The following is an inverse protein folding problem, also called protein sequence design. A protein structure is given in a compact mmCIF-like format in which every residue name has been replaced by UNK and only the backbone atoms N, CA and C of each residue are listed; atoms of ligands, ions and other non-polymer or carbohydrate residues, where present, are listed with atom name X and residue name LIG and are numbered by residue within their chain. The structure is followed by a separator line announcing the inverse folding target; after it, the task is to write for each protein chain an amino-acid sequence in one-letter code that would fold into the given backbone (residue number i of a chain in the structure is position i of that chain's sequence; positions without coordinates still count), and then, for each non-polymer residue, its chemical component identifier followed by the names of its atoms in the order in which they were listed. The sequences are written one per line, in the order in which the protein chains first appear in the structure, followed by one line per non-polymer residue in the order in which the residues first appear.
data_IF_280474398506
#
_entry.id   IF_280474398506
#
_cell.length_a   1.000
_cell.length_b   1.000
_cell.length_c   1.000
_cell.angle_alpha   90.00
_cell.angle_beta   90.00
_cell.angle_gamma   90.00
#
_symmetry.space_group_name_H-M   'P 1'
#
loop_
_entity.id
_entity.type
_entity.pdbx_description
1 polymer ?
#
# COMPACT_ATOMS: atom_id res chain seq x y z
N UNK A 1 21.27 -15.00 -12.38
CA UNK A 1 19.98 -13.86 -12.95
C UNK A 1 19.20 -14.56 -14.07
N UNK A 2 17.66 -14.73 -13.88
CA UNK A 2 16.70 -15.07 -14.02
C UNK A 2 16.29 -15.30 -16.00
N UNK A 3 15.68 -15.80 -16.54
CA UNK A 3 15.09 -15.61 -17.77
C UNK A 3 14.43 -14.58 -18.10
N UNK A 4 13.38 -14.66 -17.06
CA UNK A 4 12.48 -13.35 -16.80
C UNK A 4 13.52 -12.01 -16.70
N UNK A 5 14.17 -11.73 -15.95
CA UNK A 5 15.26 -10.57 -16.55
C UNK A 5 15.62 -10.16 -17.54
N UNK A 6 16.43 -11.35 -18.26
CA UNK A 6 17.08 -11.41 -19.64
C UNK A 6 15.68 -11.10 -20.23
N UNK A 7 14.47 -11.51 -20.67
CA UNK A 7 13.59 -10.96 -21.28
C UNK A 7 13.45 -9.04 -21.27
N UNK A 8 12.96 -8.82 -20.16
CA UNK A 8 12.87 -7.89 -19.69
C UNK A 8 13.83 -6.61 -20.03
N UNK A 9 15.25 -7.05 -19.96
CA UNK A 9 16.60 -6.21 -20.62
C UNK A 9 15.93 -6.58 -22.16
N UNK A 10 16.42 -7.71 -22.77
CA UNK A 10 16.23 -7.58 -24.04
C UNK A 10 15.10 -7.22 -24.93
N UNK A 11 13.89 -7.25 -24.62
CA UNK A 11 12.86 -7.16 -25.34
C UNK A 11 11.57 -6.06 -24.76
N UNK A 12 12.20 -4.42 -25.25
CA UNK A 12 11.74 -3.40 -24.92
C UNK A 12 10.27 -2.99 -25.52
N UNK A 13 9.94 -3.90 -25.84
CA UNK A 13 8.27 -3.65 -26.80
C UNK A 13 7.09 -4.95 -25.89
N UNK A 14 7.80 -4.99 -24.84
CA UNK A 14 6.79 -6.27 -23.72
C UNK A 14 5.80 -5.36 -23.51
N UNK A 15 4.44 -6.27 -23.71
CA UNK A 15 3.51 -5.38 -23.38
C UNK A 15 2.80 -5.26 -21.62
N UNK A 16 2.49 -3.89 -21.23
CA UNK A 16 2.44 -3.97 -19.85
C UNK A 16 2.10 -5.03 -19.19
N UNK A 17 1.10 -6.07 -19.32
CA UNK A 17 0.53 -7.26 -18.50
C UNK A 17 1.82 -8.35 -18.47
N UNK A 18 2.99 -8.40 -20.07
CA UNK A 18 3.59 -9.41 -19.96
C UNK A 18 5.29 -8.93 -19.07
N UNK A 19 5.03 -7.18 -18.58
CA UNK A 19 6.27 -7.19 -18.28
C UNK A 19 5.95 -7.29 -16.58
N UNK A 20 4.79 -6.64 -16.20
CA UNK A 20 4.13 -6.78 -14.77
C UNK A 20 4.46 -8.38 -14.46
N UNK A 21 4.07 -9.52 -15.03
CA UNK A 21 4.07 -10.18 -14.66
C UNK A 21 5.44 -10.97 -14.66
N UNK A 22 6.67 -10.37 -15.48
CA UNK A 22 8.00 -10.72 -15.72
C UNK A 22 8.54 -10.05 -14.37
N UNK A 23 7.99 -9.21 -13.80
CA UNK A 23 8.35 -8.33 -12.97
C UNK A 23 8.00 -9.14 -11.13
N UNK A 24 6.85 -9.66 -11.23
CA UNK A 24 6.60 -10.35 -10.24
C UNK A 24 7.01 -11.35 -9.73
N UNK A 25 7.71 -11.91 -10.99
CA UNK A 25 8.48 -13.55 -10.67
C UNK A 25 9.82 -12.96 -10.33
N UNK A 26 10.36 -11.57 -10.81
CA UNK A 26 11.76 -11.39 -10.31
C UNK A 26 11.59 -10.50 -9.27
N UNK A 27 11.18 -10.21 -8.53
CA UNK A 27 10.42 -9.68 -6.75
C UNK A 27 10.63 -10.83 -6.01
N UNK A 28 10.04 -12.07 -6.84
CA UNK A 28 9.92 -13.24 -5.66
C UNK A 28 10.96 -14.10 -5.85
N UNK A 29 12.04 -13.93 -6.83
CA UNK A 29 12.68 -15.07 -7.28
C UNK A 29 14.23 -14.79 -7.87
N UNK A 30 14.29 -13.29 -7.92
CA UNK A 30 15.52 -12.50 -7.94
C UNK A 30 16.75 -12.31 -6.99
N UNK A 31 17.87 -12.11 -7.45
CA UNK A 31 18.84 -12.29 -7.12
C UNK A 31 19.17 -10.45 -6.83
N UNK A 32 20.51 -9.93 -6.46
CA UNK A 32 21.26 -8.94 -6.58
C UNK A 32 21.87 -9.25 -7.88
N UNK A 33 22.13 -10.18 -8.79
CA UNK A 33 22.40 -10.27 -10.01
C UNK A 33 21.45 -10.06 -10.76
N UNK A 34 20.47 -10.11 -10.86
CA UNK A 34 18.94 -9.39 -11.58
C UNK A 34 18.84 -8.14 -11.26
N UNK A 35 19.01 -7.72 -9.90
CA UNK A 35 18.54 -6.35 -9.57
C UNK A 35 20.25 -5.34 -10.61
N UNK A 36 21.59 -5.81 -10.64
CA UNK A 36 22.28 -4.90 -11.30
C UNK A 36 22.38 -4.98 -12.92
N UNK A 37 21.33 -6.13 -13.63
CA UNK A 37 20.67 -5.79 -15.19
C UNK A 37 19.88 -5.21 -15.05
N UNK A 38 18.97 -5.17 -14.03
CA UNK A 38 17.88 -4.08 -14.63
C UNK A 38 18.48 -3.10 -14.29
N UNK A 39 19.29 -2.60 -13.28
CA UNK A 39 19.74 -0.91 -13.11
C UNK A 39 20.27 -0.23 -14.22
N UNK A 40 21.21 -0.79 -14.96
CA UNK A 40 21.06 -0.61 -16.49
C UNK A 40 20.10 -0.21 -17.31
N UNK A 41 18.89 -1.30 -17.00
CA UNK A 41 17.80 -0.56 -18.07
C UNK A 41 17.30 0.97 -17.14
N UNK A 42 16.98 1.10 -16.14
CA UNK A 42 16.89 1.89 -15.67
C UNK A 42 17.78 3.39 -15.95
N UNK A 43 18.55 2.89 -15.75
CA UNK A 43 19.63 4.36 -16.15
C UNK A 43 19.27 4.98 -17.33
N UNK A 44 19.78 3.77 -17.93
CA UNK A 44 19.06 4.00 -19.81
C UNK A 44 18.20 4.86 -19.82
N UNK A 45 16.59 5.09 -19.95
CA UNK A 45 15.56 5.00 -20.00
C UNK A 45 14.53 5.37 -18.75
N UNK A 46 15.10 6.23 -17.74
CA UNK A 46 14.69 6.03 -16.34
C UNK A 46 13.06 5.93 -16.65
N UNK A 47 12.27 7.01 -17.53
CA UNK A 47 10.85 7.47 -17.46
C UNK A 47 9.83 6.19 -17.94
N UNK A 48 11.00 5.26 -19.11
CA UNK A 48 9.80 4.14 -19.30
C UNK A 48 10.25 2.89 -18.28
N UNK A 49 10.93 3.25 -17.60
CA UNK A 49 11.24 2.19 -16.80
C UNK A 49 11.23 2.64 -15.63
N UNK A 50 10.71 3.46 -14.52
CA UNK A 50 10.43 3.73 -13.45
C UNK A 50 9.80 2.86 -12.05
N UNK A 51 9.15 1.71 -12.89
CA UNK A 51 8.47 0.58 -12.37
C UNK A 51 9.34 -0.01 -11.54
N UNK A 52 11.08 -0.18 -12.45
CA UNK A 52 11.47 -1.08 -11.55
C UNK A 52 12.52 -0.54 -10.54
N UNK A 53 12.13 0.77 -9.97
CA UNK A 53 12.57 1.23 -8.49
C UNK A 53 12.47 0.47 -7.30
N UNK A 54 11.25 -0.46 -7.32
CA UNK A 54 10.86 -1.22 -6.40
C UNK A 54 11.92 -2.42 -6.29
N UNK A 55 12.30 -2.63 -7.29
CA UNK A 55 12.96 -4.14 -7.66
C UNK A 55 14.24 -4.35 -7.23
N UNK A 56 15.01 -2.57 -7.49
CA UNK A 56 16.24 -2.40 -7.68
C UNK A 56 16.40 -2.23 -5.91
N UNK A 57 15.59 -1.32 -4.81
CA UNK A 57 15.82 -1.39 -3.72
C UNK A 57 15.33 -2.67 -3.09
N UNK A 58 14.88 -3.31 -3.24
CA UNK A 58 14.25 -5.00 -2.45
C UNK A 58 15.54 -6.05 -2.96
N UNK A 59 16.40 -6.38 -4.59
CA UNK A 59 16.79 -7.28 -4.45
C UNK A 59 18.28 -6.99 -4.76
N UNK A 60 18.41 -5.23 -4.69
CA UNK A 60 19.68 -4.79 -4.49
C UNK A 60 20.58 -4.44 -3.22
N UNK A 61 20.99 -3.57 -3.16
CA UNK A 61 22.18 -3.16 -1.47
C UNK A 61 22.29 -1.69 -1.61
N UNK A 62 22.40 -1.03 -0.02
CA UNK A 62 22.86 0.32 0.05
C UNK A 62 23.64 0.70 -1.25
N UNK A 63 24.66 0.07 -1.64
CA UNK A 63 25.50 0.68 -2.29
C UNK A 63 24.76 0.96 -3.89
N UNK A 64 24.14 0.13 -4.22
CA UNK A 64 23.21 0.28 -5.49
C UNK A 64 22.07 1.59 -5.72
N UNK A 65 21.61 1.56 -4.16
CA UNK A 65 20.96 3.19 -4.10
C UNK A 65 21.52 4.43 -4.12
N UNK A 66 22.93 4.59 -3.21
CA UNK A 66 23.96 5.04 -3.79
C UNK A 66 24.27 5.69 -4.98
N UNK A 67 24.30 4.34 -6.01
CA UNK A 67 24.47 5.19 -7.61
C UNK A 67 23.52 5.73 -7.56
N UNK A 68 22.08 4.91 -7.36
CA UNK A 68 20.91 5.26 -7.99
C UNK A 68 20.63 6.90 -7.58
N UNK A 69 21.16 7.38 -6.33
CA UNK A 69 21.63 8.66 -5.75
C UNK A 69 22.00 9.83 -6.68
N UNK A 70 23.35 9.51 -7.06
CA UNK A 70 24.53 9.82 -7.48
C UNK A 70 24.37 10.26 -9.17
N UNK A 71 23.31 9.33 -9.83
CA UNK A 71 23.34 9.43 -11.12
C UNK A 71 21.74 10.71 -11.32
N UNK A 72 20.72 9.98 -10.22
CA UNK A 72 19.72 11.26 -10.27
C UNK A 72 19.45 12.38 -9.56
N UNK A 73 20.46 12.86 -8.36
CA UNK A 73 20.20 13.47 -7.16
C UNK A 73 21.59 14.84 -7.91
N UNK A 74 21.14 16.44 -7.94
CA UNK A 74 21.80 16.93 -7.98
C UNK A 74 21.22 18.22 -7.48
N UNK A 75 22.23 18.98 -6.18
CA UNK A 75 21.92 20.20 -5.57
C UNK A 75 20.85 19.97 -4.71
N UNK A 76 20.74 18.88 -4.18
CA UNK A 76 19.60 18.13 -2.97
C UNK A 76 17.85 18.07 -3.78
N UNK A 77 17.97 18.00 -5.13
CA UNK A 77 17.06 17.56 -5.57
C UNK A 77 17.23 16.33 -6.80
N UNK A 78 15.55 16.08 -7.06
CA UNK A 78 15.85 15.21 -8.61
C UNK A 78 16.26 15.78 -9.61
N UNK A 79 16.61 15.05 -10.63
CA UNK A 79 17.17 15.59 -12.19
C UNK A 79 15.89 15.70 -12.53
N UNK A 80 15.77 16.15 -13.55
CA UNK A 80 14.44 16.29 -14.92
C UNK A 80 14.22 14.44 -15.27
N UNK A 81 13.46 13.99 -15.18
CA UNK A 81 12.85 13.04 -15.68
C UNK A 81 13.27 11.34 -14.87
N UNK A 82 13.68 12.20 -13.87
CA UNK A 82 14.10 11.08 -12.62
C UNK A 82 12.51 10.66 -12.08
N UNK A 83 12.87 9.01 -11.56
CA UNK A 83 11.63 8.32 -11.09
C UNK A 83 11.07 9.04 -9.82
N UNK A 84 10.34 9.53 -9.55
CA UNK A 84 9.95 10.13 -8.15
C UNK A 84 9.59 9.01 -6.94
N UNK A 85 9.76 7.66 -6.91
CA UNK A 85 9.99 6.54 -6.21
C UNK A 85 10.98 6.36 -5.91
N UNK A 86 12.22 6.84 -6.30
CA UNK A 86 13.45 7.08 -5.71
C UNK A 86 13.78 7.65 -4.22
N UNK A 87 12.46 8.90 -4.15
CA UNK A 87 12.21 9.36 -2.70
C UNK A 87 11.99 7.85 -1.62
N UNK A 88 11.17 7.32 -2.37
CA UNK A 88 10.76 6.50 -0.82
C UNK A 88 11.82 5.31 -1.11
N UNK A 89 12.80 5.20 -2.47
CA UNK A 89 13.51 4.16 -2.29
C UNK A 89 15.32 4.71 -1.45
N UNK A 90 15.37 5.91 -1.23
CA UNK A 90 16.37 6.53 -0.43
C UNK A 90 16.13 6.83 1.27
N UNK A 91 14.70 6.56 1.07
CA UNK A 91 14.12 6.62 2.20
C UNK A 91 14.41 4.87 3.32
N UNK A 92 14.07 4.40 2.30
CA UNK A 92 14.07 2.63 2.38
C UNK A 92 15.13 2.26 3.04
N UNK A 93 16.43 2.38 1.73
CA UNK A 93 17.81 2.61 1.71
C UNK A 93 18.63 2.72 3.60
N UNK A 94 17.76 3.91 4.26
CA UNK A 94 18.12 4.42 5.36
C UNK A 94 19.36 5.65 4.96
N UNK A 95 19.45 6.27 4.23
CA UNK A 95 19.92 7.45 3.20
C UNK A 95 19.78 8.85 4.23
N UNK A 96 20.20 8.56 5.30
CA UNK A 96 19.96 9.93 6.34
C UNK A 96 20.23 10.95 5.87
N UNK A 97 21.47 11.20 5.10
CA UNK A 97 21.96 12.41 4.43
C UNK A 97 20.53 13.29 3.14
N UNK A 98 19.43 12.35 2.65
CA UNK A 98 18.44 12.94 1.92
C UNK A 98 17.12 13.42 2.84
N UNK A 99 17.43 13.60 4.22
CA UNK A 99 15.92 13.64 4.78
C UNK A 99 15.48 15.03 4.58
N UNK A 100 16.50 15.90 4.41
CA UNK A 100 15.91 17.29 3.94
C UNK A 100 15.03 17.21 2.65
N UNK A 101 15.96 16.85 1.70
CA UNK A 101 15.69 16.58 0.27
C UNK A 101 13.73 16.27 -0.10
N UNK A 102 13.85 15.30 0.90
CA UNK A 102 12.46 14.16 1.29
C UNK A 102 11.74 14.66 1.94
N UNK A 103 11.98 16.04 3.31
CA UNK A 103 10.89 16.70 3.58
C UNK A 103 10.33 17.65 2.59
N UNK A 104 11.55 18.50 1.94
CA UNK A 104 10.95 19.59 0.85
C UNK A 104 9.77 18.98 -0.10
N UNK A 105 10.38 18.00 -0.63
CA UNK A 105 9.40 16.77 -1.44
C UNK A 105 8.05 16.46 -0.92
N UNK A 106 8.12 16.37 0.26
CA UNK A 106 6.81 15.83 1.12
C UNK A 106 5.70 17.24 0.93
N UNK A 107 6.34 18.20 1.17
CA UNK A 107 5.67 19.48 1.29
C UNK A 107 5.44 20.51 0.27
N UNK A 108 5.82 19.19 -0.91
CA UNK A 108 5.95 20.00 -2.39
C UNK A 108 4.37 19.67 -3.06
N UNK A 109 4.07 20.45 -4.43
CA UNK A 109 2.54 20.94 -5.07
C UNK A 109 2.60 19.08 -5.75
N UNK A 110 3.42 18.50 -6.29
CA UNK A 110 3.21 17.22 -6.58
C UNK A 110 3.25 16.14 -6.33
N UNK A 111 1.76 15.68 -6.12
CA UNK A 111 1.36 14.14 -5.46
C UNK A 111 1.93 13.37 -5.52
N UNK A 112 2.38 12.51 -6.24
CA UNK A 112 3.10 11.37 -6.81
C UNK A 112 4.86 11.64 -5.60
N UNK A 113 5.20 12.94 -6.25
CA UNK A 113 6.74 13.02 -4.73
C UNK A 113 6.34 13.31 -3.80
N UNK A 114 5.36 13.78 -3.28
CA UNK A 114 5.13 14.54 -2.01
C UNK A 114 4.86 12.75 -1.46
N UNK A 115 3.86 11.99 -2.08
CA UNK A 115 3.72 10.57 -1.36
C UNK A 115 5.11 9.93 -1.22
N UNK A 116 5.91 9.92 -2.30
CA UNK A 116 6.45 9.24 -1.78
C UNK A 116 8.23 9.43 -1.01
N UNK A 117 7.73 10.91 -1.17
CA UNK A 117 9.11 11.34 -0.01
C UNK A 117 8.59 10.80 1.40
N UNK A 118 6.96 11.15 1.39
CA UNK A 118 6.41 10.71 3.15
C UNK A 118 6.65 9.37 3.33
N UNK A 119 6.66 8.74 2.11
CA UNK A 119 6.58 6.99 2.24
C UNK A 119 8.72 6.72 2.37
N UNK A 120 9.19 7.45 2.14
CA UNK A 120 10.60 7.80 2.44
C UNK A 120 10.97 8.30 4.16
N UNK A 121 10.03 8.98 4.62
CA UNK A 121 10.84 9.67 5.53
C UNK A 121 10.31 8.94 6.80
N UNK A 122 9.19 8.24 6.41
CA UNK A 122 9.07 7.53 7.56
C UNK A 122 9.65 6.04 7.99
N UNK A 123 10.78 5.39 7.37
CA UNK A 123 11.94 4.85 7.33
C UNK A 123 13.31 5.70 8.27
N UNK A 124 13.16 7.05 8.15
CA UNK A 124 14.47 7.58 8.51
C UNK A 124 14.13 7.82 9.91
N UNK A 125 15.13 8.63 10.96
CA UNK A 125 14.64 9.49 12.13
C UNK A 125 14.37 10.99 11.59
N UNK A 126 13.23 11.46 12.02
CA UNK A 126 12.64 12.65 12.16
C UNK A 126 12.83 13.73 13.04
N UNK A 127 14.39 13.26 13.74
CA UNK A 127 14.77 14.51 14.56
C UNK A 127 14.84 15.57 14.40
N UNK A 128 14.44 16.36 14.23
CA UNK A 128 14.46 18.29 13.71
C UNK A 128 13.33 18.79 12.95
N UNK A 129 13.05 17.54 12.53
CA UNK A 129 11.80 17.53 11.44
C UNK A 129 10.51 18.31 12.41
N UNK A 130 10.45 18.24 13.22
CA UNK A 130 9.17 17.97 14.07
C UNK A 130 8.04 18.96 14.57
N UNK A 131 8.85 20.13 14.40
CA UNK A 131 8.17 21.44 14.46
C UNK A 131 7.52 21.87 13.36
N UNK A 132 8.01 21.58 12.04
CA UNK A 132 7.55 21.40 10.68
C UNK A 132 6.44 20.67 10.48
N UNK A 133 6.83 19.10 11.19
CA UNK A 133 5.99 18.62 10.03
C UNK A 133 4.54 19.08 10.99
N UNK A 134 4.57 19.04 12.70
CA UNK A 134 3.46 20.33 13.35
C UNK A 134 3.19 20.89 12.37
N UNK A 135 3.54 21.80 12.05
CA UNK A 135 3.20 23.17 11.57
C UNK A 135 2.64 22.99 9.90
N UNK A 136 3.38 22.15 9.23
CA UNK A 136 2.29 21.80 8.23
C UNK A 136 1.27 20.68 8.12
N UNK A 137 1.47 19.89 9.02
CA UNK A 137 0.05 19.45 9.55
C UNK A 137 -1.41 20.09 9.50
N UNK A 138 -0.83 21.08 10.58
CA UNK A 138 -2.21 21.64 11.27
C UNK A 138 -2.39 22.78 9.90
N UNK A 139 -1.11 23.00 9.11
CA UNK A 139 -2.18 23.69 7.76
C UNK A 139 -2.77 22.77 7.07
N UNK A 140 -3.59 22.03 7.07
CA UNK A 140 -4.25 21.04 6.80
C UNK A 140 -5.80 20.67 7.20
N UNK A 141 -5.94 21.90 8.07
CA UNK A 141 -6.86 21.79 9.10
C UNK A 141 -8.17 22.89 8.24
N UNK A 142 -9.12 22.32 8.07
CA UNK A 142 -10.29 22.90 7.22
C UNK A 142 -10.16 23.28 5.85
N UNK A 143 -9.17 21.97 5.26
CA UNK A 143 -9.04 22.10 3.70
C UNK A 143 -9.68 21.28 3.33
N UNK A 144 -10.16 20.85 1.95
CA UNK A 144 -10.62 19.29 1.31
C UNK A 144 -9.25 18.59 0.35
N UNK A 145 -8.06 19.33 0.47
CA UNK A 145 -7.36 19.22 -0.49
C UNK A 145 -5.94 19.97 0.33
N UNK A 146 -5.32 18.22 0.50
CA UNK A 146 -3.95 18.87 1.63
C UNK A 146 -2.60 17.90 0.72
N UNK A 147 -1.30 17.49 1.13
CA UNK A 147 -0.47 16.34 1.10
C UNK A 147 -0.95 15.42 1.76
N UNK A 148 -1.64 14.54 0.98
CA UNK A 148 -2.31 13.70 1.88
C UNK A 148 -2.26 12.70 2.56
N UNK A 149 -0.54 12.53 2.29
CA UNK A 149 0.05 10.96 3.04
C UNK A 149 0.81 11.60 4.37
N UNK A 150 1.48 13.46 4.36
CA UNK A 150 1.64 13.96 5.43
C UNK A 150 1.33 13.45 6.71
N UNK A 151 0.06 13.71 7.03
CA UNK A 151 0.02 12.83 8.20
C UNK A 151 0.45 11.51 8.94
N UNK A 152 0.75 11.29 8.22
CA UNK A 152 1.47 9.89 8.76
C UNK A 152 2.65 10.04 9.47
N UNK A 153 3.46 11.08 8.75
CA UNK A 153 4.41 11.22 9.09
C UNK A 153 4.00 11.84 10.87
N UNK A 154 2.95 12.20 11.42
CA UNK A 154 2.29 12.75 12.34
C UNK A 154 2.34 11.35 13.68
N UNK A 155 1.48 10.51 13.01
CA UNK A 155 1.23 9.34 13.13
C UNK A 155 2.84 8.24 13.88
N UNK A 156 3.59 9.06 12.88
CA UNK A 156 4.99 7.88 13.08
C UNK A 156 5.77 9.07 14.08
N UNK A 157 5.82 10.02 14.51
CA UNK A 157 6.54 10.90 15.58
C UNK A 157 5.31 9.91 17.03
N UNK A 158 4.16 9.68 17.42
CA UNK A 158 3.37 9.69 18.20
C UNK A 158 2.84 10.77 19.03
N UNK A 159 2.49 11.62 17.63
CA UNK A 159 1.52 13.34 18.41
C UNK A 159 0.33 12.45 18.37
N UNK A 160 -0.06 12.17 19.54
CA UNK A 160 -1.63 11.42 19.34
C UNK A 160 -2.42 12.82 19.34
N UNK A 161 -2.34 13.60 19.98
CA UNK A 161 -3.53 14.75 20.13
C UNK A 161 -3.09 15.36 18.87
N UNK A 162 -2.40 15.51 17.87
CA UNK A 162 -2.58 16.09 16.59
C UNK A 162 -3.08 14.95 15.50
N UNK A 163 -2.62 13.93 15.84
CA UNK A 163 -3.66 13.10 14.82
C UNK A 163 -5.28 13.10 15.39
N UNK A 164 -5.87 13.03 16.93
CA UNK A 164 -7.37 13.42 17.16
C UNK A 164 -8.01 14.44 16.41
N UNK A 165 -6.75 15.28 16.10
CA UNK A 165 -7.68 16.96 15.81
C UNK A 165 -7.84 16.59 14.41
N UNK A 166 -6.66 15.56 13.92
CA UNK A 166 -6.65 15.64 12.19
C UNK A 166 -7.99 14.80 12.22
N UNK A 167 -7.82 13.44 12.16
CA UNK A 167 -9.05 12.73 12.02
C UNK A 167 -10.37 13.54 12.61
N UNK A 168 -10.61 14.36 13.51
CA UNK A 168 -12.02 15.08 13.99
C UNK A 168 -12.25 16.13 12.82
N UNK A 169 -11.01 16.62 11.88
CA UNK A 169 -11.43 17.75 11.18
C UNK A 169 -11.65 16.98 10.07
N UNK A 170 -10.87 15.89 9.79
CA UNK A 170 -11.54 15.51 8.53
C UNK A 170 -12.62 14.92 8.34
N UNK A 171 -13.32 14.55 9.65
CA UNK A 171 -15.19 14.39 9.18
C UNK A 171 -15.80 15.33 9.43
N UNK A 172 -15.39 16.17 9.96
CA UNK A 172 -16.30 17.75 9.42
C UNK A 172 -16.10 18.13 7.93
N UNK A 173 -14.84 18.39 7.69
CA UNK A 173 -14.17 18.98 6.82
C UNK A 173 -14.87 18.45 5.74
N UNK A 174 -14.92 16.95 5.62
CA UNK A 174 -14.31 15.99 4.21
C UNK A 174 -13.45 16.30 3.70
N UNK A 175 -12.28 16.03 3.42
CA UNK A 175 -11.27 15.61 2.36
C UNK A 175 -11.89 14.40 1.48
N UNK A 176 -12.54 15.09 0.25
CA UNK A 176 -12.78 13.53 -0.24
C UNK A 176 -12.04 13.26 -1.28
N UNK A 177 -11.02 13.84 -1.28
CA UNK A 177 -9.91 12.73 -2.11
C UNK A 177 -8.10 13.19 -1.58
N UNK A 178 -8.02 12.83 0.11
CA UNK A 178 -6.88 13.21 0.57
C UNK A 178 -6.55 12.07 1.69
N UNK A 179 -7.09 11.37 2.33
CA UNK A 179 -7.17 10.70 3.65
C UNK A 179 -6.49 9.42 3.86
N UNK A 180 -6.04 8.74 2.60
CA UNK A 180 -5.46 7.89 2.99
C UNK A 180 -4.03 8.00 4.32
N UNK A 181 -3.51 9.22 4.54
CA UNK A 181 -2.49 9.60 5.25
C UNK A 181 -2.47 9.71 6.58
N UNK A 182 -4.11 10.15 7.08
CA UNK A 182 -4.51 9.98 8.25
C UNK A 182 -4.92 8.61 8.60
N UNK A 183 -5.79 7.83 7.90
CA UNK A 183 -5.73 6.50 8.23
C UNK A 183 -4.46 5.73 8.54
N UNK A 184 -3.45 6.13 7.57
CA UNK A 184 -1.90 5.13 8.02
C UNK A 184 -1.59 5.72 9.44
N UNK A 185 -1.59 7.52 9.23
CA UNK A 185 -0.70 7.91 10.56
C UNK A 185 -1.69 7.56 11.93
N UNK A 186 -3.11 7.17 11.69
CA UNK A 186 -3.50 6.29 12.97
C UNK A 186 -3.30 5.11 13.55
N UNK A 187 -3.18 4.23 12.20
CA UNK A 187 -1.99 3.16 12.69
C UNK A 187 -0.72 2.90 13.27
N UNK A 188 0.13 3.92 12.55
CA UNK A 188 1.47 4.26 13.21
C UNK A 188 2.02 4.64 14.21
N UNK A 189 0.10 5.23 15.08
CA UNK A 189 0.25 5.66 16.50
C UNK A 189 0.73 3.82 17.17
N UNK A 190 0.35 3.06 16.42
CA UNK A 190 0.03 1.59 16.84
C UNK A 190 -1.19 0.94 18.12
N UNK A 191 -0.67 0.34 19.04
CA UNK A 191 -1.99 0.00 20.00
C UNK A 191 -3.01 1.22 20.56
N UNK A 192 -2.29 2.02 21.21
CA UNK A 192 -3.00 3.96 21.09
C UNK A 192 -4.08 4.04 19.85
N UNK A 193 -4.07 3.97 18.44
CA UNK A 193 -4.69 3.81 17.31
C UNK A 193 -5.69 3.04 16.61
N UNK A 194 -5.61 1.95 17.46
CA UNK A 194 -6.08 0.73 16.90
C UNK A 194 -7.60 1.08 16.76
N UNK A 195 -8.01 1.41 17.94
CA UNK A 195 -9.74 1.85 18.17
C UNK A 195 -10.30 3.02 17.43
N UNK A 196 -9.21 3.67 16.60
CA UNK A 196 -9.35 4.71 15.89
C UNK A 196 -9.67 4.41 14.48
N UNK A 197 -8.84 3.80 14.53
CA UNK A 197 -8.10 3.37 12.62
C UNK A 197 -9.37 2.09 12.75
N UNK A 198 -10.10 1.62 13.98
CA UNK A 198 -11.14 0.20 13.18
C UNK A 198 -12.20 1.23 13.09
N UNK A 199 -12.71 2.42 13.86
CA UNK A 199 -13.87 3.63 13.59
C UNK A 199 -13.89 4.21 12.12
N UNK A 200 -12.75 4.73 11.85
CA UNK A 200 -12.75 4.95 10.25
C UNK A 200 -12.45 4.22 9.66
N UNK A 201 -11.80 3.25 9.48
CA UNK A 201 -12.35 2.04 8.14
C UNK A 201 -13.61 1.82 7.93
N UNK A 202 -14.72 1.89 8.92
CA UNK A 202 -16.46 1.66 8.87
C UNK A 202 -16.86 2.85 8.94
N UNK A 203 -16.24 4.30 8.84
CA UNK A 203 -16.77 5.47 8.85
C UNK A 203 -17.26 5.78 6.85
N UNK A 204 -18.15 5.56 6.94
CA UNK A 204 -18.75 5.80 5.14
C UNK A 204 -18.59 7.56 4.53
N UNK A 205 -18.96 8.01 6.24
CA UNK A 205 -18.84 9.40 5.65
C UNK A 205 -17.26 10.08 5.28
N UNK A 206 -16.26 9.31 5.66
CA UNK A 206 -15.30 9.08 5.11
C UNK A 206 -15.32 8.53 3.55
N UNK A 207 -14.11 8.75 2.66
CA UNK A 207 -13.71 8.65 1.17
C UNK A 207 -13.97 6.92 1.12
N UNK A 208 -13.58 6.61 0.20
CA UNK A 208 -14.12 5.37 -0.44
C UNK A 208 -13.25 5.08 -1.62
N UNK A 209 -11.84 4.74 -1.16
CA UNK A 209 -11.31 4.65 -2.93
C UNK A 209 -9.87 3.70 -2.57
N UNK A 210 -9.36 3.77 -3.89
CA UNK A 210 -8.05 2.73 -3.80
C UNK A 210 -6.79 3.41 -2.89
N UNK A 211 -6.58 4.42 -3.22
CA UNK A 211 -5.36 5.12 -1.91
C UNK A 211 -5.69 4.55 -0.46
N UNK A 212 -7.07 4.67 0.32
CA UNK A 212 -7.80 4.57 0.90
C UNK A 212 -7.81 2.81 1.45
N UNK A 213 -7.82 1.91 0.47
CA UNK A 213 -7.88 0.37 0.70
C UNK A 213 -6.41 0.35 0.57
N UNK A 214 -5.42 0.79 0.24
CA UNK A 214 -4.02 0.42 0.31
C UNK A 214 -3.87 0.63 1.85
N UNK A 215 -3.82 2.26 2.50
CA UNK A 215 -3.41 3.01 3.81
C UNK A 215 -4.21 1.62 4.57
N UNK A 216 -5.59 1.13 4.56
CA UNK A 216 -5.99 -0.09 5.34
C UNK A 216 -5.18 -1.10 5.40
N UNK A 217 -4.69 -1.86 3.96
CA UNK A 217 -4.58 -2.87 4.47
C UNK A 217 -2.53 -2.76 5.10
N UNK A 218 -2.41 -1.71 4.67
CA UNK A 218 -0.88 -1.42 5.49
C UNK A 218 -1.07 -1.54 6.88
N UNK A 219 -2.53 -0.14 7.45
CA UNK A 219 -2.55 0.11 8.75
C UNK A 219 -3.24 -1.69 9.38
N UNK A 220 -3.36 -2.28 8.79
CA UNK A 220 -4.21 -3.39 9.22
C UNK A 220 -3.00 -4.80 9.65
N UNK A 221 -2.24 -4.44 8.47
CA UNK A 221 -0.60 -5.44 8.83
C UNK A 221 0.31 -4.68 10.19
N UNK A 222 0.12 -3.02 10.52
CA UNK A 222 1.12 -2.44 11.31
C UNK A 222 0.21 -2.92 12.54
N UNK A 223 -1.03 -3.37 12.70
CA UNK A 223 -1.84 -3.49 13.88
C UNK A 223 -1.51 -4.81 14.07
N UNK A 224 -1.82 -5.68 13.19
CA UNK A 224 -1.95 -7.20 13.12
C UNK A 224 -3.64 -7.73 13.17
N UNK A 225 -4.26 -6.28 12.02
CA UNK A 225 -5.75 -7.12 11.74
C UNK A 225 -5.76 -8.14 10.51
N UNK A 226 -6.78 -8.98 10.68
CA UNK A 226 -7.12 -9.39 9.33
C UNK A 226 -8.73 -9.11 8.64
N UNK A 227 -8.38 -9.35 7.41
CA UNK A 227 -9.35 -9.48 6.72
C UNK A 227 -11.00 -10.42 7.31
N UNK A 228 -10.33 -11.50 7.81
CA UNK A 228 -10.84 -12.14 8.92
C UNK A 228 -11.92 -11.45 9.86
N UNK A 229 -11.13 -10.43 10.43
CA UNK A 229 -11.65 -9.47 11.43
C UNK A 229 -12.44 -8.31 10.84
N UNK A 230 -12.22 -8.11 9.97
CA UNK A 230 -13.29 -6.98 9.15
C UNK A 230 -14.66 -7.85 8.67
N UNK A 231 -14.30 -8.51 8.27
CA UNK A 231 -15.44 -9.37 7.94
C UNK A 231 -16.31 -10.22 8.84
N UNK A 232 -15.93 -10.76 10.37
CA UNK A 232 -16.17 -10.74 11.68
C UNK A 232 -17.25 -9.77 11.67
N UNK A 233 -16.60 -8.15 11.63
CA UNK A 233 -17.75 -6.95 12.19
C UNK A 233 -18.63 -6.65 11.36
N UNK A 234 -18.27 -7.02 10.22
CA UNK A 234 -19.29 -7.27 9.17
C UNK A 234 -20.85 -7.70 8.90
N UNK A 235 -19.67 -8.98 9.42
CA UNK A 235 -21.01 -9.90 9.86
C UNK A 235 -22.37 -9.64 11.15
N UNK A 236 -21.84 -9.15 12.06
CA UNK A 236 -21.73 -9.10 13.46
C UNK A 236 -22.88 -7.82 13.22
N UNK A 237 -22.61 -7.17 12.38
CA UNK A 237 -22.96 -5.83 12.48
C UNK A 237 -24.60 -5.43 11.50
N UNK A 238 -24.30 -6.82 10.43
CA UNK A 238 -25.61 -7.34 9.40
C UNK A 238 -26.43 -7.65 10.46
N UNK A 239 -25.95 -8.60 11.51
CA UNK A 239 -26.92 -9.51 12.25
C UNK A 239 -27.76 -8.68 13.61
N UNK A 240 -27.24 -7.46 14.07
CA UNK A 240 -27.51 -6.28 14.54
C UNK A 240 -28.41 -5.47 14.30
N UNK A 241 -28.13 -4.76 13.10
CA UNK A 241 -28.80 -4.11 12.98
C UNK A 241 -28.85 -3.39 11.36
N UNK A 242 -28.94 -4.29 10.12
CA UNK A 242 -29.37 -4.55 9.08
C UNK A 242 -29.44 -3.27 8.38
N UNK A 243 -30.29 -2.58 8.96
CA UNK A 243 -30.67 -1.46 8.62
C UNK A 243 -29.65 -0.33 8.14
N UNK A 244 -28.50 -0.73 9.14
CA UNK A 244 -27.95 0.33 8.88
C UNK A 244 -26.35 0.03 7.53
N UNK A 245 -26.37 -1.32 7.21
CA UNK A 245 -25.77 -1.24 6.20
C UNK A 245 -26.11 -1.02 4.55
N UNK A 246 -25.37 -0.41 4.33
CA UNK A 246 -24.98 0.21 2.86
C UNK A 246 -24.41 -0.64 2.25
N UNK A 247 -24.52 -0.48 0.66
CA UNK A 247 -23.60 -1.42 0.06
C UNK A 247 -21.94 -0.89 -0.07
N UNK A 248 -21.55 0.08 0.28
CA UNK A 248 -20.40 1.02 0.47
C UNK A 248 -19.73 -0.09 1.45
N UNK A 249 -20.68 -0.28 2.41
CA UNK A 249 -19.58 -1.55 3.47
C UNK A 249 -19.14 -3.07 2.93
N UNK A 250 -19.43 -3.50 1.88
CA UNK A 250 -19.11 -4.78 1.05
C UNK A 250 -18.40 -3.87 0.03
N UNK A 251 -18.30 -2.92 -0.76
CA UNK A 251 -17.40 -2.41 -1.57
C UNK A 251 -15.92 -2.21 -0.96
N UNK A 252 -16.03 -1.58 0.21
CA UNK A 252 -14.55 -1.03 1.28
C UNK A 252 -14.15 -2.00 2.03
N UNK A 253 -15.13 -3.46 1.69
CA UNK A 253 -14.31 -4.30 2.55
C UNK A 253 -13.51 -5.28 1.21
N UNK A 254 -14.14 -5.30 -0.04
CA UNK A 254 -13.91 -5.84 -1.12
C UNK A 254 -12.83 -5.47 -1.72
N UNK A 255 -12.56 -3.76 -1.64
CA UNK A 255 -11.34 -2.99 -2.07
C UNK A 255 -10.49 -3.15 -0.98
N UNK A 256 -10.48 -3.42 0.17
CA UNK A 256 -9.28 -3.58 1.85
C UNK A 256 -8.74 -5.18 0.83
N UNK A 257 -9.93 -6.50 0.60
CA UNK A 257 -9.60 -7.56 0.55
C UNK A 257 -8.69 -7.60 -0.77
N UNK A 258 -8.99 -6.92 -1.60
CA UNK A 258 -8.07 -6.96 -3.15
C UNK A 258 -6.80 -6.60 -2.93
N UNK A 259 -6.43 -5.39 -2.55
CA UNK A 259 -5.55 -4.33 -2.05
C UNK A 259 -4.58 -5.48 -1.22
N UNK A 260 -5.27 -6.05 -0.54
CA UNK A 260 -5.18 -7.20 0.77
C UNK A 260 -3.90 -8.14 -0.16
N UNK A 261 -5.38 -8.71 -0.80
CA UNK A 261 -4.30 -10.15 -1.34
C UNK A 261 -3.62 -9.91 -2.71
N UNK A 262 -3.37 -8.92 -3.60
CA UNK A 262 -2.57 -7.71 -4.51
C UNK A 262 -1.18 -7.53 -4.07
N UNK A 263 -1.14 -7.06 -2.79
CA UNK A 263 0.36 -6.82 -2.49
C UNK A 263 0.86 -7.83 -1.33
N UNK A 264 1.73 -8.61 -2.33
CA UNK A 264 2.19 -10.14 -1.41
C UNK A 264 3.23 -9.41 -0.59
N UNK A 265 3.18 -9.56 0.97
CA UNK A 265 3.62 -9.88 2.01
C UNK A 265 5.61 -8.77 2.04
N UNK A 266 6.39 -9.27 0.84
CA UNK A 266 7.35 -9.06 -0.05
C UNK A 266 7.64 -7.63 -0.47
N UNK A 267 6.36 -7.45 -1.21
CA UNK A 267 6.12 -5.83 -1.41
C UNK A 267 5.16 -4.65 -0.79
N UNK A 268 5.30 -4.85 0.87
CA UNK A 268 5.38 -3.43 1.45
C UNK A 268 6.26 -2.59 1.38
N UNK A 269 5.34 -1.66 1.22
CA UNK A 269 6.34 -0.02 1.60
C UNK A 269 6.76 0.63 2.33
N UNK A 270 6.92 -0.45 3.45
CA UNK A 270 7.65 -0.32 4.51
C UNK A 270 8.20 -1.11 5.41
N UNK A 271 9.28 -1.27 5.19
CA UNK A 271 9.98 -2.16 6.08
C UNK A 271 10.07 -2.55 7.31
N UNK A 272 9.42 -1.65 8.15
CA UNK A 272 9.62 -2.27 9.56
C UNK A 272 7.99 -2.88 9.55
N UNK A 273 6.93 -2.53 9.06
CA UNK A 273 5.84 -3.92 8.66
C UNK A 273 5.73 -5.33 8.90
N UNK A 274 5.27 -5.57 10.26
CA UNK A 274 5.08 -6.75 10.42
C UNK A 274 4.94 -7.83 9.14
N UNK A 275 5.30 -9.32 9.10
CA UNK A 275 5.16 -10.35 8.01
C UNK A 275 3.47 -10.14 8.41
N UNK A 276 2.90 -10.24 7.04
CA UNK A 276 1.30 -10.63 7.12
C UNK A 276 1.00 -12.33 7.88
N UNK A 277 0.07 -11.99 9.00
CA UNK A 277 -0.19 -13.74 9.74
C UNK A 277 -1.43 -14.63 8.49
N UNK A 278 -2.40 -13.61 7.98
CA UNK A 278 -3.36 -14.55 7.62
C UNK A 278 -2.89 -15.25 6.13
N UNK A 279 -3.41 -16.26 6.06
CA UNK A 279 -3.10 -16.84 4.66
C UNK A 279 -4.29 -16.61 3.80
N UNK A 280 -4.19 -16.83 2.70
CA UNK A 280 -4.94 -16.67 1.67
C UNK A 280 -6.03 -17.20 2.10
N UNK A 281 -5.81 -18.61 1.83
CA UNK A 281 -7.22 -19.18 1.97
C UNK A 281 -7.85 -19.25 3.47
N UNK A 282 -7.33 -18.72 4.37
CA UNK A 282 -7.95 -17.62 5.42
C UNK A 282 -9.06 -16.55 5.57
N UNK A 283 -8.22 -16.25 3.99
CA UNK A 283 -9.14 -14.51 3.45
C UNK A 283 -10.26 -15.02 2.72
N UNK A 284 -9.96 -16.34 1.59
CA UNK A 284 -11.12 -17.09 0.67
C UNK A 284 -12.11 -17.26 2.12
N UNK A 285 -11.66 -18.01 2.71
CA UNK A 285 -13.10 -18.49 3.69
C UNK A 285 -13.54 -17.53 4.66
N UNK A 286 -12.74 -16.15 4.75
CA UNK A 286 -13.69 -14.99 5.52
C UNK A 286 -14.82 -14.52 4.66
N UNK A 287 -14.06 -14.29 3.32
CA UNK A 287 -15.00 -13.28 2.39
C UNK A 287 -16.27 -14.44 1.87
N UNK A 288 -15.90 -15.87 1.20
CA UNK A 288 -16.73 -16.99 0.58
C UNK A 288 -17.68 -17.68 1.88
N UNK A 289 -16.87 -17.65 2.51
CA UNK A 289 -17.91 -19.07 3.26
C UNK A 289 -17.30 -20.26 3.19
N UNK A 290 -17.66 -20.98 4.30
CA UNK A 290 -16.81 -22.56 4.46
C UNK A 290 -17.89 -23.42 3.97
N UNK A 291 -19.32 -22.70 3.63
CA UNK A 291 -20.51 -23.60 2.92
C UNK A 291 -20.26 -23.69 1.17
N UNK A 292 -20.49 -24.68 0.57
CA UNK A 292 -20.40 -25.24 -0.53
C UNK A 292 -21.50 -24.74 -1.14
N UNK A 293 -23.03 -24.55 -0.33
CA UNK A 293 -24.00 -24.54 -1.17
C UNK A 293 -24.35 -23.17 -0.73
N UNK A 294 -23.15 -21.55 -0.68
CA UNK A 294 -23.37 -20.43 -0.81
C UNK A 294 -23.97 -19.56 -0.25
N UNK A 295 -24.91 -19.78 0.34
CA UNK A 295 -25.33 -18.84 1.04
C UNK A 295 -25.14 -18.38 2.29
N UNK A 296 -23.92 -18.43 2.61
CA UNK A 296 -23.29 -17.52 3.89
C UNK A 296 -21.95 -16.61 3.23
N UNK A 297 -21.98 -17.02 1.48
CA UNK A 297 -21.09 -15.86 0.98
C UNK A 297 -21.58 -14.30 1.22
N UNK A 298 -20.54 -13.67 1.26
CA UNK A 298 -20.71 -11.89 1.49
C UNK A 298 -21.25 -11.25 0.07
N UNK A 299 -20.63 -12.21 -0.89
CA UNK A 299 -21.34 -11.48 -2.05
C UNK A 299 -23.02 -11.83 -2.30
N UNK A 300 -23.58 -13.19 -1.33
CA UNK A 300 -25.02 -13.35 -1.71
C UNK A 300 -25.64 -12.74 -0.17
N UNK A 301 -25.10 -12.21 0.65
CA UNK A 301 -25.48 -11.63 1.61
C UNK A 301 -25.66 -10.38 1.22
N UNK A 302 -24.70 -9.49 0.46
CA UNK A 302 -24.84 -8.37 -0.79
C UNK A 302 -25.99 -7.92 -1.32
N UNK A 303 -26.06 -9.29 -2.40
CA UNK A 303 -27.59 -9.22 -3.24
C UNK A 303 -28.76 -9.48 -2.58
N UNK A 304 -28.78 -10.22 -1.08
CA UNK A 304 -30.35 -10.33 -0.49
C UNK A 304 -30.21 -8.93 -0.05
N UNK A 305 -29.55 -7.87 0.94
CA UNK A 305 -29.53 -6.74 1.61
C UNK A 305 -29.58 -5.54 0.47
N UNK A 306 -29.03 -5.71 -0.82
CA UNK A 306 -29.01 -4.55 -1.86
C UNK A 306 -30.15 -4.52 -2.66
N UNK A 307 -30.31 -5.61 -3.05
CA UNK A 307 -31.81 -6.05 -3.90
C UNK A 307 -31.21 -5.86 -5.37
N UNK A 308 -32.14 -5.87 -6.57
CA UNK A 308 -31.64 -6.26 -8.22
C UNK A 308 -30.56 -5.30 -8.88
N UNK A 309 -30.46 -3.99 -8.09
CA UNK A 309 -29.55 -3.35 -8.58
C UNK A 309 -28.07 -3.64 -7.93
N UNK A 310 -27.62 -5.39 -7.29
CA UNK A 310 -26.66 -5.38 -6.91
C UNK A 310 -25.43 -6.61 -7.14
N UNK A 311 -26.33 -6.77 -8.34
CA UNK A 311 -25.57 -7.31 -9.75
C UNK A 311 -24.25 -7.32 -9.56
N UNK A 312 -24.13 -5.99 -9.74
CA UNK A 312 -22.03 -5.96 -10.43
C UNK A 312 -21.54 -6.01 -9.03
N UNK A 313 -21.61 -6.26 -7.93
CA UNK A 313 -21.35 -6.54 -6.34
C UNK A 313 -20.98 -8.41 -6.70
N UNK A 314 -21.84 -9.18 -6.91
CA UNK A 314 -21.62 -10.12 -7.20
C UNK A 314 -20.27 -10.21 -8.51
N UNK A 315 -20.50 -9.99 -9.43
CA UNK A 315 -19.15 -9.99 -10.20
C UNK A 315 -17.83 -9.40 -9.61
N UNK A 316 -17.98 -8.15 -8.75
CA UNK A 316 -16.66 -7.85 -7.99
C UNK A 316 -16.43 -8.83 -7.35
N UNK A 317 -17.55 -9.63 -6.48
CA UNK A 317 -16.64 -10.12 -5.13
C UNK A 317 -16.50 -11.84 -6.38
N UNK A 318 -17.04 -12.11 -7.40
CA UNK A 318 -16.01 -13.20 -8.03
C UNK A 318 -14.77 -12.51 -9.07
N UNK A 319 -14.44 -11.44 -9.22
CA UNK A 319 -13.30 -11.26 -9.68
C UNK A 319 -12.05 -11.10 -8.31
N UNK A 320 -12.45 -10.59 -7.30
CA UNK A 320 -11.43 -11.33 -5.68
C UNK A 320 -11.48 -12.76 -5.90
N UNK A 321 -12.58 -13.64 -6.10
CA UNK A 321 -12.44 -14.80 -5.73
C UNK A 321 -10.95 -15.33 -6.49
N UNK A 322 -11.23 -15.14 -7.96
CA UNK A 322 -10.52 -15.14 -8.97
C UNK A 322 -9.13 -14.99 -8.46
N UNK A 323 -9.34 -13.92 -8.37
CA UNK A 323 -7.59 -13.45 -7.79
C UNK A 323 -7.05 -13.83 -6.65
N UNK A 324 -7.99 -13.92 -5.60
CA UNK A 324 -6.81 -15.01 -4.51
C UNK A 324 -6.73 -16.40 -4.88
N UNK A 325 -7.38 -17.19 -5.34
CA UNK A 325 -7.44 -18.55 -6.11
C UNK A 325 -6.15 -18.48 -7.07
N UNK A 326 -6.16 -17.01 -7.89
CA UNK A 326 -4.90 -17.16 -8.54
C UNK A 326 -3.16 -17.04 -8.01
N UNK A 327 -3.67 -16.17 -6.50
CA UNK A 327 -2.43 -15.66 -5.96
C UNK A 327 -2.10 -17.59 -4.67
N UNK A 328 -3.22 -17.91 -4.48
CA UNK A 328 -2.78 -19.11 -3.84
C UNK A 328 -2.52 -20.29 -4.68
N UNK A 329 -2.45 -20.59 -5.87
CA UNK A 329 -1.83 -21.31 -7.21
C UNK A 329 -0.17 -20.59 -7.22
N UNK A 330 0.04 -19.31 -7.38
CA UNK A 330 1.54 -19.01 -7.56
C UNK A 330 1.91 -19.56 -6.49
N UNK A 331 1.37 -18.79 -5.08
CA UNK A 331 2.38 -19.27 -3.96
C UNK A 331 2.94 -20.90 -3.54
N UNK A 332 1.69 -21.77 -4.18
CA UNK A 332 2.22 -22.95 -4.47
C UNK A 332 3.13 -23.40 -5.39
N UNK A 333 3.02 -22.69 -6.47
CA UNK A 333 3.84 -23.11 -7.58
C UNK A 333 4.96 -22.59 -6.83
N UNK A 334 5.46 -21.87 -6.40
CA UNK A 334 6.36 -20.92 -5.62
C UNK A 334 7.08 -21.66 -4.82
N UNK A 335 6.38 -22.71 -3.97
CA UNK A 335 6.88 -23.54 -2.39
C UNK A 335 7.59 -24.79 -3.47
N UNK A 336 6.91 -24.60 -4.36
CA UNK A 336 7.67 -26.47 -5.16
C UNK A 336 9.28 -25.93 -5.55
N UNK A 337 9.55 -24.40 -6.09
CA UNK A 337 10.69 -23.90 -6.22
C UNK A 337 11.90 -24.43 -5.03
N UNK A 338 13.33 -24.80 -5.67
CA UNK A 338 13.86 -25.27 -5.29
C UNK A 338 14.94 -24.29 -4.75
N UNK A 339 15.20 -23.79 -3.60
CA UNK A 339 15.51 -22.48 -2.69
C UNK A 339 16.35 -21.87 -3.36
N UNK A 340 16.44 -20.40 -3.69
CA UNK A 340 17.71 -19.88 -4.46
C UNK A 340 18.73 -20.18 -3.67
N UNK A 341 19.59 -20.50 -4.09
CA UNK A 341 21.05 -20.72 -4.02
C UNK A 341 20.84 -21.99 -3.57
N UNK A 342 20.77 -23.37 -3.89
CA UNK A 342 20.75 -24.37 -3.57
C UNK A 342 21.68 -25.02 -4.78
N UNK A 343 22.83 -25.63 -4.91
CA UNK A 343 23.84 -25.99 -6.08
C UNK A 343 23.47 -27.09 -6.97
#
# INVERSE_FOLDING_TARGET
MLNATRRLVAEPGLRHPERDALMDVIAVLGTSEDAEALLSVLMAAPDDHYGLVDLLVRLGDLPMVERLHNAFVADGALKSGAPHDLLWAFGWAGMDQTRDMLFRYAVGPEWHESTSAVLGLLHLPLDGLEDHIRQTAAACFGKSLFHEYLPALVGRMGDEDLMHRLIADAREHASTDCFAGILLGAALLGPPGRAVFEDMVWDLSLESGLNQAQATAMGMDLLGMTIGDLTRWLRTRIAEAPETIEHRHFSTLREIALCYVSSPPAFSPLRFMPPRRERLIDVWRAVMGDDILGKDRLAEIADRMVGADASWMRDEFRALERRIEWQMHDEALLADLPPAGTP
#
